data_IF_538019534673
#
_entry.id   IF_538019534673
#
_cell.length_a   1.000
_cell.length_b   1.000
_cell.length_c   1.000
_cell.angle_alpha   90.00
_cell.angle_beta   90.00
_cell.angle_gamma   90.00
#
_symmetry.space_group_name_H-M   'P 1'
#
loop_
_entity.id
_entity.type
_entity.pdbx_description
1 polymer ?
#
# COMPACT_ATOMS: atom_id res chain seq x y z
N UNK A 1 -6.12 -21.54 10.82
CA UNK A 1 -5.55 -21.47 8.90
C UNK A 1 -4.15 -22.13 9.20
N UNK A 2 -4.34 -23.35 8.01
CA UNK A 2 -3.00 -24.20 7.72
C UNK A 2 -2.18 -23.36 7.36
N UNK A 3 -0.71 -23.79 7.04
CA UNK A 3 0.60 -23.52 6.08
C UNK A 3 0.41 -24.00 5.28
N UNK A 4 -0.61 -24.84 4.40
CA UNK A 4 -0.97 -25.54 2.79
C UNK A 4 -2.24 -24.20 2.35
N UNK A 5 -2.83 -23.58 3.01
CA UNK A 5 -3.79 -23.21 2.54
C UNK A 5 -2.78 -21.61 2.57
N UNK A 6 -1.77 -21.09 3.26
CA UNK A 6 -0.73 -20.32 2.28
C UNK A 6 -0.88 -20.36 1.41
N UNK A 7 0.22 -21.67 1.06
CA UNK A 7 0.73 -22.15 -0.22
C UNK A 7 -0.25 -22.09 -1.25
N UNK A 8 -1.53 -21.92 -1.36
CA UNK A 8 -2.50 -21.91 -1.96
C UNK A 8 -3.16 -20.84 -2.91
N UNK A 9 -3.33 -20.04 -1.85
CA UNK A 9 -3.17 -18.90 -2.48
C UNK A 9 -1.81 -17.96 -2.81
N UNK A 10 -0.67 -17.83 -2.31
CA UNK A 10 0.55 -17.70 -2.95
C UNK A 10 1.05 -18.20 -4.48
N UNK A 11 0.21 -19.61 -4.46
CA UNK A 11 -0.01 -20.22 -5.88
C UNK A 11 -0.88 -19.74 -6.83
N UNK A 12 -1.46 -19.17 -6.36
CA UNK A 12 -3.09 -18.35 -7.15
C UNK A 12 -2.10 -16.77 -7.88
N UNK A 13 -1.38 -16.14 -6.69
CA UNK A 13 -0.12 -14.89 -7.56
C UNK A 13 0.91 -15.41 -7.60
N UNK A 14 1.75 -16.17 -8.56
CA UNK A 14 2.73 -16.37 -8.80
C UNK A 14 3.56 -15.33 -8.74
N UNK A 15 4.93 -15.48 -7.77
CA UNK A 15 5.92 -13.97 -7.74
C UNK A 15 6.71 -13.85 -8.47
N UNK A 16 6.67 -14.50 -9.96
CA UNK A 16 6.30 -13.74 -11.27
C UNK A 16 5.73 -12.55 -12.00
N UNK A 17 4.62 -12.75 -11.40
CA UNK A 17 3.23 -11.56 -11.71
C UNK A 17 3.60 -11.06 -11.32
N UNK A 18 3.88 -10.63 -9.72
CA UNK A 18 4.34 -9.76 -8.83
C UNK A 18 5.51 -9.32 -9.37
N UNK A 19 6.52 -9.96 -9.57
CA UNK A 19 8.13 -9.38 -9.60
C UNK A 19 8.02 -8.89 -11.43
N UNK A 20 7.64 -9.48 -12.31
CA UNK A 20 7.90 -8.87 -13.29
C UNK A 20 6.88 -7.59 -13.86
N UNK A 21 5.76 -7.75 -13.10
CA UNK A 21 4.77 -5.75 -13.00
C UNK A 21 5.73 -4.82 -12.35
N UNK A 22 6.32 -5.19 -11.39
CA UNK A 22 7.43 -4.45 -10.52
C UNK A 22 8.68 -4.11 -11.00
N UNK A 23 9.30 -4.88 -11.37
CA UNK A 23 10.81 -4.95 -12.65
C UNK A 23 10.55 -3.92 -13.43
N UNK A 24 9.26 -4.08 -13.92
CA UNK A 24 8.86 -2.72 -15.32
C UNK A 24 8.70 -1.41 -14.70
N UNK A 25 8.58 -1.26 -13.02
CA UNK A 25 8.72 -0.21 -12.74
C UNK A 25 9.17 0.45 -11.98
N UNK A 26 10.25 -0.81 -11.27
CA UNK A 26 11.52 -0.24 -11.50
C UNK A 26 12.40 -0.29 -12.14
N UNK A 27 12.69 -0.22 -13.44
CA UNK A 27 13.08 0.26 -14.41
C UNK A 27 13.12 1.22 -14.93
N UNK A 28 11.94 1.76 -14.74
CA UNK A 28 11.49 3.35 -14.50
C UNK A 28 12.36 4.41 -13.78
N UNK A 29 12.09 3.96 -12.71
CA UNK A 29 12.30 4.20 -11.49
C UNK A 29 14.04 4.18 -11.34
N UNK A 30 14.87 3.57 -11.36
CA UNK A 30 16.55 3.70 -11.72
C UNK A 30 16.53 4.62 -12.74
N UNK A 31 15.94 5.00 -14.13
CA UNK A 31 16.34 5.87 -14.51
C UNK A 31 16.16 7.17 -14.22
N UNK A 32 15.55 7.39 -13.27
CA UNK A 32 15.30 8.46 -12.94
C UNK A 32 15.68 9.58 -11.12
N UNK A 33 16.61 7.87 -10.60
CA UNK A 33 17.03 8.59 -9.06
C UNK A 33 18.47 7.76 -8.98
N UNK A 34 18.89 9.24 -8.43
CA UNK A 34 20.42 8.78 -8.32
C UNK A 34 20.67 7.63 -7.24
N UNK A 35 19.85 6.93 -5.87
CA UNK A 35 19.98 5.94 -5.61
C UNK A 35 18.99 5.86 -4.92
N UNK A 36 17.55 4.49 -5.84
CA UNK A 36 16.89 4.10 -5.33
C UNK A 36 17.13 3.72 -3.88
N UNK A 37 15.66 3.37 -3.15
CA UNK A 37 15.23 2.80 -1.89
C UNK A 37 15.46 1.02 -2.17
N UNK A 38 16.24 0.56 -1.53
CA UNK A 38 16.21 -0.76 -1.52
C UNK A 38 14.96 -1.47 -1.19
N UNK A 39 14.56 -2.36 -1.46
CA UNK A 39 12.82 -3.37 -0.57
C UNK A 39 13.35 -4.24 -0.51
N UNK A 40 12.79 -5.08 0.12
CA UNK A 40 12.52 -6.16 0.48
C UNK A 40 11.56 -7.02 -0.03
N UNK A 41 11.57 -7.11 -1.43
CA UNK A 41 10.80 -7.96 -2.29
C UNK A 41 9.60 -9.50 -1.49
N UNK A 42 10.24 -10.09 -0.62
CA UNK A 42 9.87 -11.36 0.25
C UNK A 42 9.02 -10.57 1.44
N UNK A 43 8.97 -9.47 1.60
CA UNK A 43 8.08 -8.55 3.30
C UNK A 43 7.20 -7.65 2.02
N UNK A 44 7.07 -7.00 0.81
CA UNK A 44 6.21 -6.79 0.22
C UNK A 44 5.18 -7.93 -0.23
N UNK A 45 5.84 -9.13 -0.68
CA UNK A 45 4.99 -10.28 -0.73
C UNK A 45 4.20 -10.53 0.07
N UNK A 46 4.69 -10.75 1.53
CA UNK A 46 3.89 -10.89 2.47
C UNK A 46 2.96 -9.86 2.90
N UNK A 47 2.99 -8.95 2.41
CA UNK A 47 1.98 -7.64 2.92
C UNK A 47 1.06 -7.80 1.91
N UNK A 48 1.16 -7.80 0.50
CA UNK A 48 0.44 -8.15 -0.25
C UNK A 48 -0.68 -9.41 0.13
N UNK A 49 -0.02 -10.82 0.59
CA UNK A 49 -0.66 -11.39 0.58
C UNK A 49 -1.59 -11.43 1.70
N UNK A 50 -1.14 -10.94 3.16
CA UNK A 50 -1.77 -10.29 3.95
C UNK A 50 -2.98 -9.51 3.89
N UNK A 51 -3.00 -8.49 3.11
CA UNK A 51 -4.04 -7.89 2.39
C UNK A 51 -5.11 -8.71 1.54
N UNK A 52 -4.71 -9.74 0.86
CA UNK A 52 -5.67 -10.89 0.35
C UNK A 52 -6.14 -11.41 0.60
N UNK A 53 -5.33 -12.39 2.27
CA UNK A 53 -5.79 -13.55 2.87
C UNK A 53 -6.78 -12.95 3.69
N UNK A 54 -6.51 -12.01 5.02
CA UNK A 54 -7.64 -11.26 5.26
C UNK A 54 -8.27 -10.15 4.80
N UNK A 55 -8.88 -10.03 3.45
CA UNK A 55 -9.62 -9.15 3.00
C UNK A 55 -9.88 -7.59 3.01
N UNK A 56 -8.82 -6.95 3.06
CA UNK A 56 -9.07 -5.93 4.24
C UNK A 56 -9.38 -4.82 3.16
N UNK A 57 -10.43 -4.01 3.56
CA UNK A 57 -11.53 -3.32 2.98
C UNK A 57 -10.42 -1.91 2.56
N UNK A 58 -9.98 -1.11 3.79
CA UNK A 58 -9.29 0.10 4.14
C UNK A 58 -7.95 -0.46 4.63
N UNK A 59 -6.81 0.33 4.20
CA UNK A 59 -5.88 0.95 4.88
C UNK A 59 -5.48 2.03 4.95
N UNK A 60 -4.89 2.66 6.04
CA UNK A 60 -4.04 3.50 6.40
C UNK A 60 -3.00 3.11 6.81
N UNK A 61 -1.55 3.89 5.44
CA UNK A 61 -0.30 3.79 5.30
C UNK A 61 0.48 4.66 5.61
N UNK A 62 1.01 4.29 6.49
CA UNK A 62 1.93 5.80 7.06
C UNK A 62 3.57 6.17 6.40
N UNK A 63 3.53 7.06 5.86
CA UNK A 63 4.91 6.59 4.73
C UNK A 63 3.92 6.76 2.97
N UNK A 64 4.69 6.33 1.93
CA UNK A 64 4.59 6.31 1.00
C UNK A 64 5.49 5.80 0.19
N UNK A 65 5.43 4.38 -0.32
CA UNK A 65 6.31 4.08 -1.51
C UNK A 65 6.17 2.83 -2.56
N UNK A 66 6.74 1.65 -2.48
CA UNK A 66 6.29 0.51 -2.80
C UNK A 66 5.43 -0.51 -2.40
N UNK A 67 5.25 -0.22 -1.17
CA UNK A 67 3.96 -1.02 -0.58
C UNK A 67 2.96 -0.56 -0.94
N UNK A 68 2.60 0.92 -1.49
CA UNK A 68 1.54 1.41 -1.71
C UNK A 68 0.73 1.34 -2.87
N UNK A 69 1.84 0.45 -3.23
CA UNK A 69 2.06 0.12 -4.97
C UNK A 69 0.99 -1.69 -4.78
N UNK A 70 1.66 -2.82 -4.08
CA UNK A 70 1.33 -3.60 -3.26
C UNK A 70 0.20 -3.91 -2.63
N UNK A 71 -0.10 -2.75 -1.90
CA UNK A 71 -1.21 -2.74 -1.36
C UNK A 71 -2.70 -2.38 -2.55
N UNK A 72 -2.21 -1.14 -3.41
CA UNK A 72 -3.35 -1.18 -4.32
C UNK A 72 -3.64 -2.57 -5.35
N UNK A 73 -2.48 -3.14 -5.66
CA UNK A 73 -2.68 -4.73 -6.48
C UNK A 73 -3.62 -5.47 -5.73
N UNK A 74 -3.61 -5.90 -4.33
CA UNK A 74 -4.08 -6.75 -3.29
C UNK A 74 -5.66 -6.21 -3.80
N UNK A 75 -5.97 -5.05 -3.41
CA UNK A 75 -7.02 -4.17 -3.35
C UNK A 75 -7.91 -4.10 -4.97
N UNK A 76 -6.92 -4.02 -5.96
CA UNK A 76 -7.60 -4.35 -7.18
C UNK A 76 -8.06 -5.93 -7.30
N UNK A 77 -7.28 -6.60 -7.26
CA UNK A 77 -7.46 -8.00 -6.98
C UNK A 77 -9.21 -7.99 -5.98
N UNK A 78 -8.83 -7.96 -4.81
CA UNK A 78 -9.90 -8.14 -3.78
C UNK A 78 -11.29 -7.40 -4.52
N UNK A 79 -11.32 -6.19 -5.20
CA UNK A 79 -12.74 -5.22 -6.17
C UNK A 79 -12.90 -6.23 -7.12
N UNK A 80 -12.09 -7.34 -7.77
CA UNK A 80 -12.55 -8.00 -8.60
C UNK A 80 -13.23 -8.89 -8.50
N UNK A 81 -13.08 -9.89 -6.82
CA UNK A 81 -13.77 -10.66 -6.63
C UNK A 81 -14.91 -10.96 -5.80
N UNK A 82 -14.88 -9.44 -5.12
CA UNK A 82 -16.02 -8.85 -4.36
C UNK A 82 -16.93 -7.38 -5.09
N UNK A 83 -17.56 -8.07 -6.43
CA UNK A 83 -17.76 -7.20 -7.21
C UNK A 83 -19.61 -7.13 -6.97
N UNK A 84 -19.99 -7.67 -5.80
CA UNK A 84 -20.80 -7.77 -5.33
C UNK A 84 -21.02 -6.86 -4.27
N UNK A 85 -20.13 -6.69 -3.30
CA UNK A 85 -20.35 -5.57 -2.25
C UNK A 85 -20.52 -4.60 -2.43
N UNK A 86 -21.49 -4.31 -2.00
CA UNK A 86 -22.12 -2.47 -2.02
C UNK A 86 -21.71 -1.69 -0.87
N UNK A 87 -21.20 -0.54 -0.57
CA UNK A 87 -21.55 0.19 0.87
C UNK A 87 -21.24 -0.40 2.36
N UNK A 88 -20.66 -1.59 2.32
CA UNK A 88 -20.11 -2.17 3.67
C UNK A 88 -19.16 -0.89 4.30
N UNK A 89 -19.31 -0.42 5.22
CA UNK A 89 -18.35 0.17 6.19
C UNK A 89 -17.99 1.39 5.84
N UNK A 90 -17.91 1.91 4.23
CA UNK A 90 -16.98 2.98 4.06
C UNK A 90 -17.37 3.50 2.60
N UNK A 91 -17.19 4.80 2.07
CA UNK A 91 -17.60 5.27 0.50
C UNK A 91 -16.84 4.51 -0.12
N UNK A 92 -15.77 4.69 0.10
CA UNK A 92 -13.90 4.14 -0.72
C UNK A 92 -13.89 2.59 -0.70
N UNK A 93 -14.74 1.51 -0.82
CA UNK A 93 -14.05 0.07 -0.35
C UNK A 93 -12.98 0.06 -1.43
N UNK A 94 -11.86 -0.82 -0.82
CA UNK A 94 -10.94 -1.37 -1.75
C UNK A 94 -9.93 -0.49 -1.86
N UNK A 95 -9.40 0.67 -0.33
CA UNK A 95 -8.84 1.43 -1.12
C UNK A 95 -7.52 1.93 -0.04
N UNK A 96 -6.73 2.39 -0.11
CA UNK A 96 -5.35 2.77 0.67
C UNK A 96 -5.26 4.37 0.68
N UNK A 97 -4.85 5.04 1.60
CA UNK A 97 -5.01 5.95 2.36
C UNK A 97 -3.61 5.94 2.71
N UNK A 98 -2.70 6.45 1.61
CA UNK A 98 -0.81 7.09 1.94
C UNK A 98 -0.71 8.17 2.60
N UNK A 99 -0.20 8.57 3.94
CA UNK A 99 -0.08 9.56 4.14
C UNK A 99 1.64 9.75 4.33
N UNK A 100 1.63 10.94 3.77
CA UNK A 100 3.37 11.15 3.87
C UNK A 100 3.42 12.60 4.35
N UNK A 101 4.56 13.04 5.18
CA UNK A 101 5.27 14.34 5.51
C UNK A 101 5.80 14.77 4.29
N UNK A 102 6.59 14.18 3.32
CA UNK A 102 7.17 14.55 2.28
C UNK A 102 6.57 14.71 0.90
N UNK A 103 6.43 15.96 0.05
CA UNK A 103 5.76 16.06 -0.82
C UNK A 103 6.59 15.55 -2.19
N UNK A 104 7.99 16.19 -1.98
CA UNK A 104 8.80 15.32 -2.54
C UNK A 104 8.54 13.40 -3.12
N UNK A 105 8.64 12.92 -2.04
CA UNK A 105 8.40 11.54 -2.12
C UNK A 105 7.04 11.05 -2.59
N UNK A 106 6.14 12.06 -2.16
CA UNK A 106 4.39 11.44 -2.45
C UNK A 106 4.46 11.62 -3.76
N UNK A 107 4.87 13.23 -4.80
CA UNK A 107 5.01 13.08 -6.14
C UNK A 107 6.10 11.74 -6.97
N UNK A 108 7.18 11.30 -5.91
CA UNK A 108 7.78 9.97 -6.18
C UNK A 108 6.72 8.85 -6.50
N UNK A 109 6.05 8.53 -5.84
CA UNK A 109 5.21 7.08 -4.95
C UNK A 109 4.19 7.31 -6.53
N UNK A 110 3.83 8.90 -6.73
CA UNK A 110 2.54 9.23 -7.39
C UNK A 110 3.31 8.91 -8.57
N UNK A 111 4.14 8.74 -9.39
CA UNK A 111 4.78 8.54 -10.43
C UNK A 111 5.31 7.20 -10.58
N UNK A 112 5.44 6.05 -10.04
CA UNK A 112 5.27 4.74 -9.86
C UNK A 112 4.08 4.05 -9.89
N UNK A 113 2.95 4.95 -9.37
CA UNK A 113 1.44 4.19 -9.50
C UNK A 113 0.99 3.93 -11.02
N UNK A 114 1.04 2.85 -11.31
CA UNK A 114 0.20 2.14 -11.97
C UNK A 114 -1.32 2.60 -12.70
N UNK A 115 -1.48 3.29 -14.31
CA UNK A 115 -2.75 3.79 -13.97
C UNK A 115 -3.79 3.05 -13.69
N UNK A 116 -4.03 1.71 -13.88
CA UNK A 116 -4.99 0.77 -13.14
C UNK A 116 -5.45 0.63 -11.81
N UNK A 117 -4.30 1.15 -11.31
CA UNK A 117 -4.17 1.12 -9.23
C UNK A 117 -4.51 2.45 -9.28
N UNK A 118 -4.16 3.35 -9.70
CA UNK A 118 -4.56 5.18 -9.19
C UNK A 118 -5.98 5.37 -8.50
N UNK A 119 -6.70 4.23 -9.09
CA UNK A 119 -8.86 4.45 -8.29
C UNK A 119 -8.61 3.73 -7.05
N UNK A 120 -7.62 2.85 -6.66
CA UNK A 120 -7.47 2.56 -4.94
C UNK A 120 -6.64 3.46 -4.11
N UNK A 121 -5.98 4.18 -4.61
CA UNK A 121 -5.02 5.39 -3.66
C UNK A 121 -4.84 6.68 -3.91
N UNK A 122 -5.47 7.06 -2.33
CA UNK A 122 -5.16 8.33 -2.42
C UNK A 122 -3.94 8.96 -1.26
N UNK A 123 -3.08 9.66 -2.08
CA UNK A 123 -1.71 10.16 -1.78
C UNK A 123 -2.05 11.69 -0.41
N UNK A 124 -1.60 11.36 0.35
CA UNK A 124 -2.14 12.50 1.25
C UNK A 124 -0.89 13.17 2.49
N UNK A 125 -0.45 14.57 1.63
CA UNK A 125 0.60 15.34 2.47
C UNK A 125 -0.16 15.64 3.62
N UNK A 126 0.54 15.32 4.87
CA UNK A 126 0.38 15.47 6.13
C UNK A 126 1.88 16.04 6.93
N UNK A 127 1.67 17.31 7.31
CA UNK A 127 2.21 17.85 8.51
C UNK A 127 2.72 16.83 9.70
N UNK A 128 3.40 16.78 9.91
CA UNK A 128 4.20 16.31 11.61
C UNK A 128 4.73 17.08 12.46
N UNK A 129 4.59 17.03 13.62
CA UNK A 129 4.91 17.91 14.62
C UNK A 129 5.92 17.02 15.69
N UNK A 130 7.08 17.54 15.64
CA UNK A 130 7.59 16.80 17.09
C UNK A 130 7.13 16.73 18.27
N UNK A 131 7.01 15.59 19.13
CA UNK A 131 6.07 15.86 20.18
C UNK A 131 7.20 15.38 21.71
N UNK A 132 7.04 15.47 23.04
CA UNK A 132 7.03 14.77 23.80
C UNK A 132 6.07 13.97 24.24
N UNK A 133 5.87 12.47 24.12
CA UNK A 133 5.25 11.89 24.94
C UNK A 133 6.31 10.28 25.27
N UNK A 134 6.02 10.88 26.61
CA UNK A 134 5.89 9.88 28.43
C UNK A 134 7.56 10.14 28.33
N UNK A 135 8.21 11.17 28.15
CA UNK A 135 9.99 11.63 28.24
C UNK A 135 10.44 11.10 26.65
N UNK A 136 9.73 10.76 25.76
CA UNK A 136 10.35 10.32 24.23
C UNK A 136 9.78 11.31 23.23
N UNK A 137 10.63 11.48 22.71
CA UNK A 137 10.42 12.11 21.11
C UNK A 137 9.23 11.14 20.30
N UNK A 138 8.42 11.80 19.99
CA UNK A 138 7.43 10.94 18.56
C UNK A 138 6.69 12.25 17.84
N UNK A 139 6.79 11.56 16.48
CA UNK A 139 5.88 12.37 15.52
C UNK A 139 4.30 12.01 15.77
N UNK A 140 3.95 13.19 15.39
CA UNK A 140 2.82 13.65 15.14
C UNK A 140 2.27 14.12 14.24
N UNK A 141 1.22 13.11 13.51
CA UNK A 141 0.46 13.61 12.22
C UNK A 141 -0.49 14.65 13.26
N UNK A 142 -0.53 15.60 11.81
CA UNK A 142 -2.01 16.93 12.41
C UNK A 142 -3.10 16.38 12.21
N UNK A 143 -3.01 16.30 10.48
CA UNK A 143 -4.39 15.30 10.26
C UNK A 143 -4.60 14.21 9.50
N UNK A 144 -4.67 13.43 10.05
CA UNK A 144 -4.62 11.93 9.79
C UNK A 144 -6.38 11.52 8.88
N UNK A 145 -6.59 11.31 7.93
CA UNK A 145 -8.18 10.92 7.27
C UNK A 145 -8.93 10.33 7.90
N UNK A 146 -10.28 11.05 8.75
CA UNK A 146 -11.46 10.19 9.06
C UNK A 146 -11.96 8.83 8.71
N UNK A 147 -11.05 7.77 8.64
CA UNK A 147 -11.67 6.41 8.29
C UNK A 147 -11.09 5.40 9.48
N UNK A 148 -12.33 4.23 9.30
CA UNK A 148 -11.91 3.17 10.29
C UNK A 148 -10.90 2.03 9.17
N UNK A 149 -9.74 2.13 9.31
CA UNK A 149 -8.98 1.05 8.43
C UNK A 149 -8.75 -0.08 9.16
N UNK A 150 -8.67 -0.90 8.47
CA UNK A 150 -8.50 -2.85 8.68
C UNK A 150 -7.27 -2.94 8.92
N UNK A 151 -6.39 -1.92 8.32
CA UNK A 151 -4.64 -2.14 8.38
C UNK A 151 -3.91 -1.10 8.56
N UNK A 152 -3.07 -0.90 9.59
CA UNK A 152 -2.83 0.18 9.70
C UNK A 152 -0.82 -0.27 9.32
#
# INVERSE_FOLDING_TARGET
>A
MNFFELSYLLKEIPEDRIKNRNEKYLIQVKANEKKPLEFELPDLCRLHWLVLSRKVFNTLEIGSGFSTIFIADAKHLLKKYFKKVKNIRCEKQFHIYSVGESKHFLNITKKRIPKNLSSHISLIFNEVDIINYQGKYALKHRNLPNISPDLI
#
